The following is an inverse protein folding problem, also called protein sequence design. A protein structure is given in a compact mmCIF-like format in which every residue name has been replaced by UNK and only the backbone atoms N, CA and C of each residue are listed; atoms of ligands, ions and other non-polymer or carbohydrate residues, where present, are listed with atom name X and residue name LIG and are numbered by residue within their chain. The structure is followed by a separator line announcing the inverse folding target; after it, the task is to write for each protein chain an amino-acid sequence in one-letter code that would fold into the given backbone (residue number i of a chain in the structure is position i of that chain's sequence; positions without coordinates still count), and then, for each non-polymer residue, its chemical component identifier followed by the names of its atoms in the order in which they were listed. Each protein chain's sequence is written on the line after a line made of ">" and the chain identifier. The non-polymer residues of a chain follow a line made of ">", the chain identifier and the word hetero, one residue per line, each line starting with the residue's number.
data_IF_940690882474
#
_entry.id   IF_940690882474
#
_cell.length_a   1.000
_cell.length_b   1.000
_cell.length_c   1.000
_cell.angle_alpha   90.00
_cell.angle_beta   90.00
_cell.angle_gamma   90.00
#
_symmetry.space_group_name_H-M   'P 1'
#
loop_
_entity.id
_entity.type
_entity.pdbx_description
1 polymer ?
#
# COMPACT_ATOMS: atom_id res chain seq x y z
N UNK A 1 -17.61 -3.91 52.21
CA UNK A 1 -18.19 -4.72 50.96
C UNK A 1 -17.54 -3.76 49.35
N UNK A 2 -16.43 -3.28 49.98
CA UNK A 2 -15.52 -2.48 48.72
C UNK A 2 -14.65 -3.97 48.21
N UNK A 3 -13.96 -5.04 48.68
CA UNK A 3 -13.04 -6.06 48.09
C UNK A 3 -14.30 -6.80 47.03
N UNK A 4 -14.95 -6.92 46.93
CA UNK A 4 -15.62 -7.71 46.19
C UNK A 4 -15.62 -7.17 44.89
N UNK A 5 -16.13 -5.91 44.87
CA UNK A 5 -16.13 -4.85 43.57
C UNK A 5 -15.33 -4.66 42.25
N UNK A 6 -14.01 -5.05 43.12
CA UNK A 6 -12.45 -4.85 42.88
C UNK A 6 -12.63 -6.18 41.95
N UNK A 7 -12.71 -7.33 42.52
CA UNK A 7 -12.49 -8.50 42.19
C UNK A 7 -13.08 -8.54 40.51
N UNK A 8 -14.72 -8.26 40.61
CA UNK A 8 -15.51 -8.30 39.27
C UNK A 8 -14.87 -6.99 38.10
N UNK A 9 -14.21 -6.08 38.47
CA UNK A 9 -13.58 -4.77 37.74
C UNK A 9 -12.29 -5.58 37.26
N UNK A 10 -11.48 -6.04 37.63
CA UNK A 10 -10.26 -6.84 37.53
C UNK A 10 -10.58 -7.71 36.71
N UNK A 11 -11.67 -8.80 37.07
CA UNK A 11 -12.04 -9.93 35.89
C UNK A 11 -12.40 -9.61 34.73
N UNK A 12 -13.19 -9.08 34.78
CA UNK A 12 -13.49 -7.83 33.59
C UNK A 12 -12.26 -7.39 32.33
N UNK A 13 -11.41 -6.55 33.18
CA UNK A 13 -10.29 -6.01 32.52
C UNK A 13 -9.80 -7.27 31.87
N UNK A 14 -9.49 -8.35 32.79
CA UNK A 14 -8.97 -9.38 32.31
C UNK A 14 -9.15 -10.01 31.31
N UNK A 15 -10.45 -10.61 31.37
CA UNK A 15 -10.96 -11.27 30.19
C UNK A 15 -11.06 -10.41 28.91
N UNK A 16 -11.67 -9.63 28.88
CA UNK A 16 -11.36 -7.81 27.82
C UNK A 16 -9.84 -7.88 27.36
N UNK A 17 -8.86 -8.24 27.80
CA UNK A 17 -7.29 -8.28 27.28
C UNK A 17 -6.99 -9.81 26.89
N UNK A 18 -7.71 -11.24 27.60
CA UNK A 18 -7.43 -11.96 26.60
C UNK A 18 -7.72 -12.25 25.66
N UNK A 19 -9.52 -11.77 25.50
CA UNK A 19 -9.85 -11.82 24.27
C UNK A 19 -9.69 -10.60 23.04
N UNK A 20 -8.92 -10.11 23.05
CA UNK A 20 -8.15 -8.73 22.42
C UNK A 20 -6.90 -9.96 22.11
N UNK A 21 -6.51 -9.95 22.71
CA UNK A 21 -4.88 -10.84 22.75
C UNK A 21 -5.35 -12.06 21.96
N UNK A 22 -6.61 -12.79 21.99
CA UNK A 22 -7.19 -13.89 21.06
C UNK A 22 -7.43 -13.48 19.67
N UNK A 23 -8.22 -12.28 19.39
CA UNK A 23 -8.71 -11.68 18.35
C UNK A 23 -7.46 -11.05 17.65
N UNK A 24 -6.19 -10.63 18.14
CA UNK A 24 -5.20 -10.18 17.29
C UNK A 24 -4.37 -11.42 17.09
N UNK A 25 -4.32 -12.06 17.85
CA UNK A 25 -3.88 -13.92 17.33
C UNK A 25 -4.30 -14.03 15.64
N UNK A 26 -5.94 -14.50 15.88
CA UNK A 26 -7.05 -14.71 15.18
C UNK A 26 -6.45 -13.97 13.51
N UNK A 27 -6.63 -12.99 13.48
CA UNK A 27 -6.34 -11.81 12.77
C UNK A 27 -4.51 -11.78 12.12
N UNK A 28 -3.64 -11.84 13.09
CA UNK A 28 -2.23 -12.62 12.14
C UNK A 28 -2.17 -13.85 11.75
N UNK A 29 -2.98 -14.75 12.13
CA UNK A 29 -2.78 -15.90 11.76
C UNK A 29 -4.11 -16.32 10.37
N UNK A 30 -4.95 -15.50 9.87
CA UNK A 30 -5.64 -15.31 8.52
C UNK A 30 -6.90 -16.03 9.54
N UNK A 31 -6.97 -16.63 10.56
CA UNK A 31 -8.28 -17.17 10.98
C UNK A 31 -9.82 -16.32 11.13
N UNK A 32 -9.80 -14.77 10.33
CA UNK A 32 -11.09 -14.18 10.50
C UNK A 32 -11.89 -14.37 9.28
N UNK A 33 -12.86 -14.16 9.54
CA UNK A 33 -14.27 -14.52 8.11
C UNK A 33 -13.07 -13.52 6.98
N UNK A 34 -13.35 -13.97 5.83
CA UNK A 34 -13.29 -13.18 4.60
C UNK A 34 -13.62 -11.93 4.62
N UNK A 35 -14.97 -11.40 4.88
CA UNK A 35 -15.87 -10.18 4.69
C UNK A 35 -15.01 -9.04 5.89
N UNK A 36 -14.29 -9.61 6.60
CA UNK A 36 -13.48 -9.04 7.96
C UNK A 36 -12.45 -8.30 7.04
N UNK A 37 -11.26 -9.36 6.60
CA UNK A 37 -10.35 -9.03 5.64
C UNK A 37 -10.56 -7.85 4.30
N UNK A 38 -11.37 -8.37 3.64
CA UNK A 38 -12.15 -7.88 2.69
C UNK A 38 -12.45 -5.94 2.63
N UNK A 39 -13.31 -5.98 4.01
CA UNK A 39 -13.39 -4.80 4.51
C UNK A 39 -12.10 -4.15 5.10
N UNK A 40 -11.30 -4.70 5.77
CA UNK A 40 -9.78 -4.39 6.58
C UNK A 40 -8.84 -3.60 5.66
N UNK A 41 -9.22 -4.43 4.15
CA UNK A 41 -7.94 -4.28 2.86
C UNK A 41 -8.92 -2.80 1.90
N UNK A 42 -10.07 -2.73 1.88
CA UNK A 42 -10.66 -1.52 1.46
C UNK A 42 -10.42 -0.20 2.12
N UNK A 43 -10.72 -0.63 3.67
CA UNK A 43 -10.26 0.21 4.72
C UNK A 43 -8.71 1.21 4.56
N UNK A 44 -8.06 0.20 4.46
CA UNK A 44 -6.34 0.64 4.36
C UNK A 44 -6.47 1.09 2.73
N UNK A 45 -6.86 0.76 2.23
CA UNK A 45 -6.96 1.19 0.94
C UNK A 45 -7.69 3.12 1.14
N UNK A 46 -8.81 3.10 1.17
CA UNK A 46 -9.06 4.43 2.28
C UNK A 46 -8.22 5.44 2.31
N UNK A 47 -7.13 4.77 3.63
CA UNK A 47 -6.29 5.49 4.21
C UNK A 47 -5.01 5.63 3.35
N UNK A 48 -4.99 5.53 1.86
CA UNK A 48 -4.00 5.53 1.38
C UNK A 48 -2.97 4.23 1.68
N UNK A 49 -2.99 3.51 2.05
CA UNK A 49 -2.25 2.38 2.38
C UNK A 49 -2.49 1.23 1.40
N UNK A 50 -1.75 0.95 0.50
CA UNK A 50 -1.74 -0.17 -0.43
C UNK A 50 -0.88 -1.27 0.31
N UNK A 51 0.52 -1.31 0.91
CA UNK A 51 1.15 -2.41 1.73
C UNK A 51 -0.07 -2.67 2.24
N UNK A 52 -1.16 -2.17 3.29
CA UNK A 52 -1.79 -3.20 4.46
C UNK A 52 -3.18 -3.30 3.66
N UNK A 53 -3.60 -2.32 2.30
CA UNK A 53 -4.57 -3.11 1.24
C UNK A 53 -4.52 -4.51 0.52
N UNK A 54 -3.47 -4.42 0.50
CA UNK A 54 -2.87 -5.80 -0.42
C UNK A 54 -2.76 -6.90 0.30
N UNK A 55 -1.98 -6.76 1.86
CA UNK A 55 -1.80 -7.97 2.91
C UNK A 55 -3.12 -8.68 3.64
N UNK A 56 -4.49 -7.51 3.85
CA UNK A 56 -5.57 -7.79 4.24
C UNK A 56 -6.03 -8.59 3.12
N UNK A 57 -6.45 -8.27 1.72
CA UNK A 57 -6.88 -8.97 0.78
C UNK A 57 -6.11 -10.40 0.39
N UNK A 58 -4.97 -10.49 0.82
CA UNK A 58 -3.97 -12.00 0.50
C UNK A 58 -4.57 -12.97 1.74
N UNK A 59 -4.61 -12.31 2.90
CA UNK A 59 -5.13 -13.00 3.85
C UNK A 59 -6.71 -13.19 3.96
N UNK A 60 -7.35 -12.29 3.15
CA UNK A 60 -8.65 -12.94 3.29
C UNK A 60 -9.17 -14.35 2.29
N UNK A 61 -8.23 -14.32 0.97
CA UNK A 61 -8.42 -15.32 0.03
C UNK A 61 -7.19 -16.63 0.46
N UNK A 62 -5.92 -16.62 1.20
CA UNK A 62 -5.52 -17.57 1.90
C UNK A 62 -6.03 -18.43 2.07
N UNK A 63 -6.56 -18.79 2.69
CA UNK A 63 -7.52 -20.21 3.27
C UNK A 63 -9.09 -20.34 2.21
N UNK A 64 -9.07 -19.70 1.62
CA UNK A 64 -10.57 -19.19 1.07
C UNK A 64 -10.55 -18.88 -0.36
N UNK A 65 -11.58 -19.85 -1.17
CA UNK A 65 -12.10 -19.47 -2.41
C UNK A 65 -12.66 -17.90 -2.22
N UNK A 66 -11.90 -16.81 -2.98
CA UNK A 66 -12.48 -15.76 -3.21
C UNK A 66 -14.17 -15.39 -3.75
N UNK A 67 -15.33 -15.24 -2.77
CA UNK A 67 -16.38 -14.48 -3.14
C UNK A 67 -16.47 -13.59 -3.51
N UNK A 68 -17.30 -13.34 -4.37
CA UNK A 68 -17.95 -12.11 -5.24
C UNK A 68 -17.39 -10.69 -4.54
N UNK A 69 -17.20 -10.27 -3.44
CA UNK A 69 -17.08 -8.91 -2.55
C UNK A 69 -15.43 -8.99 -2.62
N UNK A 70 -14.78 -10.43 -2.11
CA UNK A 70 -13.20 -10.35 -2.72
C UNK A 70 -13.14 -10.13 -3.97
N UNK A 71 -13.28 -10.92 -4.95
CA UNK A 71 -13.01 -10.37 -6.46
C UNK A 71 -12.99 -8.71 -6.73
N UNK A 72 -14.39 -7.82 -6.36
CA UNK A 72 -14.57 -6.84 -5.89
C UNK A 72 -13.62 -5.69 -5.69
N UNK A 73 -13.21 -6.21 -4.63
CA UNK A 73 -12.22 -5.80 -4.00
C UNK A 73 -10.63 -5.97 -4.90
N UNK A 74 -10.28 -7.04 -4.99
CA UNK A 74 -9.16 -7.05 -6.00
C UNK A 74 -9.16 -6.02 -6.87
N UNK A 75 -10.21 -5.93 -7.90
CA UNK A 75 -10.15 -5.10 -8.90
C UNK A 75 -10.02 -3.28 -8.89
N UNK A 76 -10.60 -3.59 -7.40
CA UNK A 76 -10.19 -2.21 -7.03
C UNK A 76 -9.01 -1.83 -6.31
N UNK A 77 -8.11 -2.60 -6.24
CA UNK A 77 -7.10 -2.48 -4.99
C UNK A 77 -6.23 -2.73 -6.51
N UNK A 78 -6.44 -3.46 -7.85
CA UNK A 78 -4.99 -3.58 -8.47
C UNK A 78 -5.48 -2.15 -9.49
N UNK A 79 -6.44 -1.40 -9.44
CA UNK A 79 -7.12 -0.16 -10.31
C UNK A 79 -5.87 0.73 -9.68
N UNK A 80 -6.41 0.77 -8.43
CA UNK A 80 -5.98 1.79 -7.31
C UNK A 80 -4.09 1.66 -7.75
N UNK A 81 -3.33 0.40 -7.58
CA UNK A 81 -2.18 0.34 -7.85
C UNK A 81 -1.56 1.12 -9.57
N UNK A 82 -2.46 0.68 -10.32
CA UNK A 82 -1.87 1.04 -11.40
C UNK A 82 -2.11 2.27 -12.27
N UNK A 83 -3.20 2.91 -11.06
CA UNK A 83 -3.51 4.44 -11.13
C UNK A 83 -2.09 5.25 -10.40
N UNK A 84 -1.21 4.60 -9.42
CA UNK A 84 -0.50 5.24 -8.49
C UNK A 84 1.06 4.88 -9.78
N UNK A 85 1.33 3.35 -10.43
CA UNK A 85 2.21 3.53 -11.61
C UNK A 85 2.02 4.66 -12.19
N UNK A 86 0.80 4.67 -13.11
CA UNK A 86 0.75 5.83 -14.25
C UNK A 86 1.06 6.80 -13.97
N UNK A 87 0.88 7.86 -12.64
CA UNK A 87 1.23 8.78 -11.92
C UNK A 87 2.77 8.82 -11.80
N UNK A 88 3.18 8.00 -10.83
CA UNK A 88 4.31 7.36 -11.17
C UNK A 88 5.52 7.82 -12.35
N UNK A 89 4.75 6.82 -13.31
CA UNK A 89 5.48 7.01 -14.76
C UNK A 89 5.95 8.60 -15.17
N UNK A 90 4.62 9.13 -15.28
CA UNK A 90 4.42 10.88 -15.85
C UNK A 90 5.69 11.26 -15.03
N UNK A 91 5.22 11.69 -13.38
CA UNK A 91 5.91 12.09 -12.92
C UNK A 91 8.14 11.45 -13.17
N UNK A 92 8.24 10.95 -13.69
CA UNK A 92 9.85 10.20 -14.20
C UNK A 92 10.20 10.73 -15.34
N UNK A 93 9.12 10.62 -16.49
CA UNK A 93 9.10 10.58 -17.62
C UNK A 93 9.09 12.84 -17.51
N UNK A 94 8.35 13.89 -16.70
CA UNK A 94 8.71 14.98 -16.45
C UNK A 94 9.96 15.04 -16.06
N UNK A 95 10.48 14.42 -14.88
CA UNK A 95 11.90 14.90 -14.59
C UNK A 95 12.84 14.66 -15.70
N UNK A 96 13.06 13.44 -16.34
CA UNK A 96 13.91 12.95 -17.39
C UNK A 96 13.37 14.07 -18.18
N UNK A 97 12.54 14.35 -18.80
CA UNK A 97 12.37 15.53 -19.93
C UNK A 97 13.35 17.10 -19.16
N UNK A 98 13.12 17.28 -17.98
CA UNK A 98 13.55 18.24 -17.14
C UNK A 98 15.29 17.79 -17.22
N UNK A 99 15.63 16.84 -16.70
CA UNK A 99 17.15 16.47 -16.78
C UNK A 99 17.97 16.36 -18.52
N UNK A 100 17.21 16.38 -19.24
CA UNK A 100 17.49 15.93 -20.50
C UNK A 100 17.08 17.17 -21.75
N UNK A 101 16.61 18.41 -21.61
CA UNK A 101 16.15 18.84 -22.33
C UNK A 101 17.09 19.08 -24.16
N UNK A 102 15.50 19.61 -24.90
CA UNK A 102 16.75 19.23 -26.24
C UNK A 102 17.26 20.18 -26.13
N UNK A 103 18.62 20.38 -27.24
CA UNK A 103 19.64 21.78 -26.83
C UNK A 103 19.22 22.39 -27.99
N UNK A 104 18.17 22.24 -28.86
CA UNK A 104 17.40 23.33 -29.28
C UNK A 104 16.67 24.42 -28.81
N UNK A 105 16.20 24.06 -27.65
CA UNK A 105 15.19 24.69 -26.77
C UNK A 105 15.90 25.62 -25.96
N UNK A 106 14.45 26.73 -26.03
CA UNK A 106 15.00 27.95 -25.40
C UNK A 106 15.53 27.92 -23.47
N UNK A 107 14.64 26.40 -23.41
CA UNK A 107 14.57 25.76 -22.13
C UNK A 107 16.29 25.51 -21.80
N UNK A 108 16.64 25.07 -22.24
CA UNK A 108 18.07 24.14 -22.44
C UNK A 108 19.29 25.08 -22.19
N UNK A 109 18.96 26.34 -23.28
CA UNK A 109 20.04 27.86 -22.89
C UNK A 109 19.54 28.28 -21.78
N UNK A 110 18.44 28.21 -20.90
CA UNK A 110 17.89 29.06 -19.74
C UNK A 110 19.14 28.20 -18.74
N UNK A 111 18.50 26.68 -18.81
CA UNK A 111 19.06 26.25 -17.58
C UNK A 111 20.48 26.08 -17.74
N UNK A 112 21.30 25.77 -18.62
CA UNK A 112 22.64 26.14 -18.84
C UNK A 112 23.08 27.22 -18.22
N UNK A 113 22.97 28.73 -18.56
CA UNK A 113 23.18 29.96 -17.72
C UNK A 113 22.98 30.03 -16.47
N UNK A 114 21.81 28.91 -15.65
CA UNK A 114 21.27 29.06 -14.04
C UNK A 114 22.62 29.11 -13.50
N UNK A 115 22.87 30.13 -12.55
CA UNK A 115 23.82 29.72 -11.52
C UNK A 115 23.66 28.27 -10.33
N UNK A 116 22.53 27.94 -10.30
CA UNK A 116 21.65 27.05 -9.42
C UNK A 116 22.09 25.66 -10.25
N UNK A 117 22.32 25.33 -11.41
CA UNK A 117 22.01 23.98 -12.11
C UNK A 117 22.80 22.95 -11.56
N UNK A 118 23.64 23.22 -11.20
CA UNK A 118 23.92 21.75 -10.10
C UNK A 118 23.41 21.12 -9.10
N UNK A 119 23.04 22.54 -8.48
CA UNK A 119 22.11 21.82 -7.16
C UNK A 119 20.81 21.23 -7.95
N UNK A 120 19.98 21.96 -9.07
CA UNK A 120 19.21 21.47 -9.08
C UNK A 120 18.93 19.95 -10.09
N UNK A 121 20.08 19.83 -10.70
CA UNK A 121 20.20 18.52 -11.17
C UNK A 121 20.08 17.49 -10.67
N UNK A 122 20.74 18.10 -8.91
CA UNK A 122 21.43 16.78 -7.65
C UNK A 122 19.53 16.69 -7.21
N UNK A 123 18.99 17.48 -7.20
CA UNK A 123 17.61 17.64 -6.87
C UNK A 123 16.85 16.59 -7.77
N UNK A 124 16.68 16.62 -8.75
CA UNK A 124 16.32 15.80 -10.00
C UNK A 124 16.48 14.57 -10.21
N UNK A 125 17.94 14.37 -9.99
CA UNK A 125 18.33 13.22 -9.71
C UNK A 125 17.78 12.13 -8.55
N UNK A 126 17.93 12.81 -7.27
CA UNK A 126 17.29 12.61 -6.12
C UNK A 126 15.56 11.89 -6.15
N UNK A 127 14.80 12.94 -6.71
CA UNK A 127 13.65 12.57 -7.38
C UNK A 127 13.21 11.07 -8.21
N UNK A 128 14.14 11.28 -9.66
CA UNK A 128 14.28 10.40 -10.28
C UNK A 128 14.15 9.20 -9.47
N UNK A 129 15.21 9.14 -8.66
CA UNK A 129 15.45 7.69 -7.56
C UNK A 129 14.35 7.38 -7.03
N UNK A 130 13.54 8.16 -6.17
CA UNK A 130 12.78 8.06 -5.69
C UNK A 130 11.45 7.70 -6.53
N UNK A 131 11.21 8.46 -7.72
CA UNK A 131 9.91 7.46 -8.48
C UNK A 131 10.10 6.31 -8.94
N UNK A 132 11.69 5.76 -9.15
CA UNK A 132 11.79 4.52 -9.60
C UNK A 132 11.62 3.26 -8.08
N UNK A 133 12.39 3.73 -6.89
CA UNK A 133 11.91 3.06 -5.96
C UNK A 133 10.58 2.33 -5.10
N UNK A 134 9.54 3.84 -5.64
CA UNK A 134 8.28 3.94 -5.80
C UNK A 134 7.28 2.84 -6.55
N UNK A 135 7.62 3.02 -8.00
CA UNK A 135 7.54 1.80 -8.97
C UNK A 135 8.25 0.43 -8.72
N UNK A 136 9.14 0.21 -7.85
CA UNK A 136 9.68 -0.93 -7.42
C UNK A 136 8.46 -1.35 -6.41
N UNK A 137 8.81 -0.75 -5.64
CA UNK A 137 7.46 -1.13 -4.65
C UNK A 137 6.07 -1.27 -5.27
N UNK A 138 5.63 -0.67 -6.09
CA UNK A 138 4.23 -0.70 -6.58
C UNK A 138 4.06 -1.71 -7.39
N UNK A 139 5.34 -1.66 -8.25
CA UNK A 139 5.39 -3.38 -9.03
C UNK A 139 5.10 -4.91 -8.17
N UNK A 140 6.39 -4.69 -7.11
CA UNK A 140 6.28 -5.96 -6.26
C UNK A 140 4.28 -5.95 -5.50
N UNK A 141 3.84 -4.89 -4.95
CA UNK A 141 2.48 -4.82 -4.94
C UNK A 141 1.64 -5.63 -5.70
N UNK A 142 1.86 -5.22 -7.05
CA UNK A 142 0.89 -5.48 -7.78
C UNK A 142 0.81 -7.13 -8.32
N UNK A 143 2.12 -7.45 -8.52
CA UNK A 143 2.59 -8.81 -8.55
C UNK A 143 2.24 -9.71 -7.51
N UNK A 144 2.23 -9.43 -5.55
CA UNK A 144 1.51 -9.91 -4.38
C UNK A 144 0.33 -10.21 -5.08
N UNK A 145 -0.76 -9.27 -5.79
CA UNK A 145 -1.94 -9.39 -5.36
C UNK A 145 -1.95 -10.58 -6.59
N UNK A 146 -1.51 -10.25 -7.60
CA UNK A 146 -1.73 -10.96 -8.91
C UNK A 146 -1.81 -12.50 -8.35
N UNK A 147 -0.55 -12.85 -8.08
CA UNK A 147 -0.36 -14.23 -7.91
C UNK A 147 -0.71 -15.21 -6.57
N UNK A 148 -1.61 -13.83 -5.43
CA UNK A 148 -2.35 -14.60 -4.51
C UNK A 148 -3.52 -14.98 -5.11
N UNK A 149 -3.99 -14.28 -6.12
CA UNK A 149 -5.19 -14.35 -7.12
C UNK A 149 -5.09 -15.94 -7.87
N UNK A 150 -3.81 -15.78 -8.43
CA UNK A 150 -3.84 -17.07 -9.34
C UNK A 150 -3.83 -17.96 -8.87
N UNK A 151 -3.10 -18.30 -7.60
CA UNK A 151 -3.08 -19.64 -6.54
C UNK A 151 -4.59 -20.09 -5.95
N UNK A 152 -5.31 -19.37 -6.13
CA UNK A 152 -6.76 -19.68 -5.53
C UNK A 152 -7.99 -20.00 -6.71
N UNK A 153 -6.90 -20.02 -7.46
CA UNK A 153 -7.78 -20.24 -8.81
C UNK A 153 -7.93 -21.29 -10.03
N UNK A 154 -6.89 -22.52 -8.95
CA UNK A 154 -6.10 -23.52 -8.92
C UNK A 154 -7.11 -24.66 -8.08
#
# INVERSE_FOLDING_TARGET
>A
MESLALDGFVLKVLVGLLAKLGVDEFEKRGWMPQSYYVRTALLALKRDDLDQAVRNYNLSIEKRKPGERAKVAHEIIACAIDIRIAKTEEKLAEIHGALNPSVFSAEYWRRLFRKDRRELRRRLRVEEQGCREALEVLGRLKSQLKNASDFNQL
#
